data_IF_974461226918
#
_entry.id   IF_974461226918
#
_cell.length_a   1.000
_cell.length_b   1.000
_cell.length_c   1.000
_cell.angle_alpha   90.00
_cell.angle_beta   90.00
_cell.angle_gamma   90.00
#
_symmetry.space_group_name_H-M   'P 1'
#
loop_
_entity.id
_entity.type
_entity.pdbx_description
1 polymer ?
#
# COMPACT_ATOMS: atom_id res chain seq x y z
N UNK A 1 -28.91 5.08 3.27
CA UNK A 1 -29.20 6.44 3.91
C UNK A 1 -28.81 5.84 5.68
N UNK A 2 -28.15 7.13 5.98
CA UNK A 2 -27.47 7.06 7.59
C UNK A 2 -28.69 7.20 8.58
N UNK A 3 -29.37 6.54 9.31
CA UNK A 3 -30.29 6.62 10.24
C UNK A 3 -30.16 7.96 10.97
N UNK A 4 -31.31 9.01 10.83
CA UNK A 4 -31.18 9.99 11.31
C UNK A 4 -30.93 10.71 13.19
N UNK A 5 -29.92 11.15 13.49
CA UNK A 5 -29.82 11.08 14.82
C UNK A 5 -28.62 10.42 15.24
N UNK A 6 -27.61 10.11 14.58
CA UNK A 6 -26.49 8.81 15.03
C UNK A 6 -25.28 9.51 14.48
N UNK A 7 -24.79 10.16 15.38
CA UNK A 7 -23.28 10.99 14.79
C UNK A 7 -22.39 9.99 14.92
N UNK A 8 -22.16 9.42 13.52
CA UNK A 8 -20.96 9.10 12.73
C UNK A 8 -19.73 9.91 12.83
N UNK A 9 -18.33 9.66 13.35
CA UNK A 9 -17.93 10.61 13.15
C UNK A 9 -17.05 10.07 11.84
N UNK A 10 -17.49 10.95 10.79
CA UNK A 10 -16.85 11.04 9.00
C UNK A 10 -15.59 11.71 9.15
N UNK A 11 -14.09 11.22 9.07
CA UNK A 11 -13.03 12.10 8.88
C UNK A 11 -13.11 12.79 7.87
N UNK A 12 -13.87 13.30 6.63
CA UNK A 12 -13.78 13.30 5.67
C UNK A 12 -14.69 14.78 5.71
N UNK A 13 -15.69 14.60 6.60
CA UNK A 13 -17.17 15.90 6.92
C UNK A 13 -16.33 16.60 7.58
N UNK A 14 -15.96 16.48 8.43
CA UNK A 14 -15.21 16.98 9.73
C UNK A 14 -14.70 18.58 9.34
N UNK A 15 -13.53 18.31 8.59
CA UNK A 15 -12.52 19.62 8.25
C UNK A 15 -12.66 20.51 7.18
N UNK A 16 -13.91 19.64 6.57
CA UNK A 16 -14.65 20.62 4.96
C UNK A 16 -16.43 21.30 6.12
N UNK A 17 -16.81 20.43 6.96
CA UNK A 17 -17.39 21.40 7.98
C UNK A 17 -17.16 22.68 8.34
N UNK A 18 -15.77 22.56 9.27
CA UNK A 18 -15.27 23.62 10.04
C UNK A 18 -14.74 24.23 9.38
N UNK A 19 -14.22 24.18 7.89
CA UNK A 19 -13.49 25.37 6.92
C UNK A 19 -14.24 25.48 5.79
N UNK A 20 -15.02 24.89 5.15
CA UNK A 20 -16.01 25.77 4.23
C UNK A 20 -15.29 25.38 2.98
N UNK A 21 -14.09 24.27 3.31
CA UNK A 21 -13.37 24.03 2.01
C UNK A 21 -12.96 22.65 1.54
N UNK A 22 -12.73 22.36 0.51
CA UNK A 22 -13.24 21.12 -0.46
C UNK A 22 -11.42 20.12 0.17
N UNK A 23 -11.39 19.03 0.72
CA UNK A 23 -10.36 18.61 0.83
C UNK A 23 -10.28 17.06 0.07
N UNK A 24 -9.06 16.45 -0.11
CA UNK A 24 -8.78 15.40 -0.83
C UNK A 24 -7.37 14.53 -0.25
N UNK A 25 -7.34 13.44 -0.36
CA UNK A 25 -6.22 12.56 0.31
C UNK A 25 -6.43 11.35 0.67
N UNK A 26 -5.79 10.67 1.30
CA UNK A 26 -5.58 9.53 2.57
C UNK A 26 -6.34 9.61 3.31
N UNK A 27 -7.20 9.08 3.93
CA UNK A 27 -8.25 8.53 5.20
C UNK A 27 -7.86 7.27 5.65
N UNK A 28 -8.29 7.56 6.84
CA UNK A 28 -8.72 6.19 7.73
C UNK A 28 -9.86 6.09 8.15
N UNK A 29 -10.58 4.98 7.73
CA UNK A 29 -11.93 4.93 7.87
C UNK A 29 -12.05 3.82 9.21
N UNK A 30 -12.67 3.85 9.96
CA UNK A 30 -12.97 3.33 11.29
C UNK A 30 -14.18 1.70 10.92
N UNK A 31 -13.73 1.04 11.36
CA UNK A 31 -14.87 -0.31 11.18
C UNK A 31 -16.22 0.04 10.93
N UNK A 32 -16.79 0.95 12.18
CA UNK A 32 -17.68 1.56 12.66
C UNK A 32 -18.27 1.89 11.42
N UNK A 33 -17.68 3.07 11.18
CA UNK A 33 -18.05 4.04 10.22
C UNK A 33 -18.38 3.24 8.60
N UNK A 34 -17.52 1.89 8.25
CA UNK A 34 -17.62 0.95 7.31
C UNK A 34 -18.68 0.34 7.39
N UNK A 35 -19.21 0.07 8.36
CA UNK A 35 -20.34 -0.54 8.51
C UNK A 35 -21.55 -0.01 8.38
N UNK A 36 -21.76 1.37 9.29
CA UNK A 36 -22.70 2.09 8.41
C UNK A 36 -23.14 2.51 7.19
N UNK A 37 -21.17 2.47 6.03
CA UNK A 37 -21.54 2.92 4.50
C UNK A 37 -21.47 1.78 3.82
N UNK A 38 -21.20 0.52 3.94
CA UNK A 38 -21.41 -0.66 3.07
C UNK A 38 -21.05 -1.83 4.28
N UNK A 39 -21.88 -2.90 4.59
CA UNK A 39 -21.19 -4.07 5.33
C UNK A 39 -19.93 -4.89 4.39
N UNK A 40 -20.33 -4.84 2.52
CA UNK A 40 -18.94 -5.14 2.00
C UNK A 40 -17.85 -4.20 2.11
N UNK A 41 -17.83 -3.16 1.86
CA UNK A 41 -16.81 -2.22 2.24
C UNK A 41 -16.23 -2.56 3.89
N UNK A 42 -16.46 -3.24 4.97
CA UNK A 42 -16.21 -3.45 6.27
C UNK A 42 -15.33 -4.63 6.17
N UNK A 43 -16.10 -5.79 5.34
CA UNK A 43 -15.37 -7.01 5.28
C UNK A 43 -14.53 -7.13 4.20
N UNK A 44 -13.95 -6.23 4.07
CA UNK A 44 -13.38 -5.67 2.91
C UNK A 44 -11.94 -5.21 3.53
N UNK A 45 -12.16 -5.04 4.47
CA UNK A 45 -10.99 -4.16 5.44
C UNK A 45 -10.89 -5.52 6.43
N UNK A 46 -11.39 -6.51 6.85
CA UNK A 46 -10.82 -7.33 8.01
C UNK A 46 -9.72 -8.29 7.07
N UNK A 47 -8.48 -7.94 7.68
CA UNK A 47 -7.04 -8.67 7.28
C UNK A 47 -6.97 -9.75 8.70
N UNK A 48 -6.58 -11.00 8.49
CA UNK A 48 -5.98 -11.42 9.36
C UNK A 48 -4.28 -11.50 9.54
N UNK A 49 -3.59 -11.21 10.62
CA UNK A 49 -2.29 -10.92 10.15
C UNK A 49 -2.09 -12.09 10.29
N UNK A 50 -0.25 -12.43 9.49
CA UNK A 50 -0.12 -13.55 9.32
C UNK A 50 0.63 -13.83 10.40
N UNK A 51 0.68 -14.89 11.41
CA UNK A 51 1.63 -15.69 12.22
C UNK A 51 2.92 -15.21 12.22
N UNK A 52 3.51 -14.41 13.02
CA UNK A 52 4.76 -13.97 13.26
C UNK A 52 5.23 -14.97 14.14
N UNK A 53 6.64 -14.95 14.35
CA UNK A 53 7.25 -16.19 15.73
C UNK A 53 6.49 -16.30 16.94
N UNK A 54 6.01 -15.32 17.34
CA UNK A 54 5.52 -14.47 18.64
C UNK A 54 4.08 -15.03 18.55
N UNK A 55 3.29 -15.56 17.63
CA UNK A 55 1.85 -15.44 17.72
C UNK A 55 1.45 -17.25 18.68
N UNK A 56 2.01 -17.52 18.95
CA UNK A 56 2.12 -18.52 20.32
C UNK A 56 0.83 -18.74 21.12
N UNK A 57 0.02 -17.57 21.63
CA UNK A 57 -1.06 -17.71 21.84
C UNK A 57 -1.96 -16.72 21.50
N UNK A 58 -3.01 -17.78 21.21
CA UNK A 58 -4.52 -17.80 21.08
C UNK A 58 -5.44 -17.24 20.10
N UNK A 59 -5.10 -15.65 20.49
CA UNK A 59 -6.08 -15.13 19.66
C UNK A 59 -5.58 -14.07 17.90
N UNK A 60 -5.86 -14.60 17.06
CA UNK A 60 -5.53 -14.01 15.44
C UNK A 60 -5.77 -12.31 15.68
N UNK A 61 -4.48 -11.86 15.76
CA UNK A 61 -4.92 -10.31 15.40
C UNK A 61 -5.80 -9.60 13.95
N UNK A 62 -6.63 -9.02 13.79
CA UNK A 62 -7.02 -8.60 12.32
C UNK A 62 -7.14 -7.03 12.54
N UNK A 63 -6.46 -6.51 11.24
CA UNK A 63 -7.09 -5.30 10.95
C UNK A 63 -8.27 -4.99 10.78
N UNK A 64 -9.37 -4.29 11.24
CA UNK A 64 -10.48 -4.12 10.27
C UNK A 64 -10.56 -2.55 10.20
N UNK A 65 -10.11 -1.79 10.24
CA UNK A 65 -9.75 -0.14 9.65
C UNK A 65 -9.28 -0.46 8.59
N UNK A 66 -10.04 0.63 7.29
CA UNK A 66 -9.72 0.95 5.86
C UNK A 66 -8.94 2.38 5.88
N UNK A 67 -8.44 1.82 5.31
CA UNK A 67 -7.36 3.12 4.43
C UNK A 67 -7.75 3.27 2.92
N UNK A 68 -8.41 4.64 2.64
CA UNK A 68 -9.19 4.99 1.38
C UNK A 68 -8.15 6.20 0.88
N UNK A 69 -8.27 6.46 -0.64
CA UNK A 69 -7.97 7.45 -1.48
C UNK A 69 -9.59 8.31 -1.10
N UNK A 70 -9.76 9.48 -0.53
CA UNK A 70 -10.66 10.12 -0.54
C UNK A 70 -10.89 11.51 -1.00
N UNK A 71 -11.88 12.08 -0.89
CA UNK A 71 -12.25 13.29 -1.27
C UNK A 71 -13.66 13.95 -0.39
N UNK A 72 -13.82 15.31 -0.34
CA UNK A 72 -14.87 15.82 0.02
C UNK A 72 -15.44 17.41 -0.21
N UNK A 73 -16.30 17.71 -0.64
CA UNK A 73 -16.85 19.30 -0.73
C UNK A 73 -17.69 19.53 -0.30
N UNK A 74 -17.97 20.89 0.00
CA UNK A 74 -18.60 21.48 0.74
C UNK A 74 -19.54 21.77 -0.51
N UNK A 75 -21.31 21.50 0.06
CA UNK A 75 -22.88 21.61 -0.97
C UNK A 75 -23.14 23.47 0.29
N UNK A 76 -23.15 24.09 -1.31
CA UNK A 76 -23.86 25.65 -0.15
C UNK A 76 -25.35 25.55 -1.34
N UNK A 77 -25.72 26.71 -0.72
CA UNK A 77 -27.14 27.51 -1.06
C UNK A 77 -27.26 28.80 -0.86
N UNK A 78 -26.56 29.32 -1.93
CA UNK A 78 -26.04 30.93 -1.86
C UNK A 78 -24.68 30.45 -0.64
N UNK A 79 -24.88 31.46 0.59
CA UNK A 79 -23.45 31.56 1.58
C UNK A 79 -23.86 30.50 2.45
N UNK A 80 -25.29 29.45 2.37
CA UNK A 80 -25.56 28.27 3.29
C UNK A 80 -24.97 27.10 3.28
N UNK A 81 -24.07 26.54 4.20
CA UNK A 81 -23.92 25.63 4.15
C UNK A 81 -24.47 24.35 4.74
N UNK A 82 -24.88 23.47 3.05
CA UNK A 82 -26.10 22.48 3.13
C UNK A 82 -25.64 21.40 3.95
N UNK A 83 -24.45 21.04 3.31
CA UNK A 83 -24.01 19.56 3.79
C UNK A 83 -22.33 19.87 3.17
N UNK A 84 -22.07 18.36 3.07
CA UNK A 84 -20.43 17.47 2.62
C UNK A 84 -21.19 16.27 1.53
N UNK A 85 -20.64 16.38 0.38
CA UNK A 85 -20.38 15.28 -0.19
C UNK A 85 -19.08 14.83 -0.04
N UNK A 86 -19.25 13.87 -0.16
CA UNK A 86 -17.62 12.64 -0.30
C UNK A 86 -17.90 11.76 -0.75
N UNK A 87 -17.21 10.89 -1.54
CA UNK A 87 -16.61 9.24 -1.73
C UNK A 87 -14.91 9.45 -1.68
N UNK A 88 -14.55 8.07 -2.44
CA UNK A 88 -13.14 7.55 -2.25
C UNK A 88 -13.24 6.03 -2.43
N UNK A 89 -12.12 5.97 -2.64
CA UNK A 89 -11.74 4.34 -3.08
C UNK A 89 -10.97 3.55 -2.17
N UNK A 90 -11.55 2.54 -1.70
CA UNK A 90 -10.91 1.91 -0.49
C UNK A 90 -9.64 0.92 -1.08
N UNK A 91 -8.68 0.57 -0.31
CA UNK A 91 -7.39 0.65 -0.72
C UNK A 91 -6.95 -0.91 -0.20
N UNK A 92 -7.61 -1.49 0.82
CA UNK A 92 -7.89 -3.28 1.42
C UNK A 92 -8.47 -3.35 0.08
N UNK A 93 -7.28 -4.73 -0.41
CA UNK A 93 -7.19 -5.79 -1.04
C UNK A 93 -7.96 -5.28 -2.55
N UNK A 94 -7.36 -4.14 -2.70
CA UNK A 94 -7.45 -3.36 -4.00
C UNK A 94 -6.57 -3.97 -4.70
N UNK A 95 -6.53 -5.27 -5.37
CA UNK A 95 -5.57 -6.25 -6.23
C UNK A 95 -5.22 -5.13 -7.68
N UNK A 96 -6.19 -4.89 -7.98
CA UNK A 96 -6.99 -4.49 -9.51
C UNK A 96 -5.80 -2.47 -9.26
N UNK A 97 -6.05 -1.87 -8.42
CA UNK A 97 -5.03 -1.17 -7.33
C UNK A 97 -3.48 -1.23 -8.09
N UNK A 98 -3.15 -2.22 -7.12
CA UNK A 98 -1.48 -2.39 -7.23
C UNK A 98 -1.38 -3.26 -8.58
N UNK A 99 -1.88 -3.79 -9.22
CA UNK A 99 -1.67 -4.91 -10.40
C UNK A 99 -1.49 -3.83 -11.63
N UNK A 100 -2.48 -2.62 -11.65
CA UNK A 100 -2.46 -1.51 -12.34
C UNK A 100 -0.70 -0.84 -12.15
N UNK A 101 -0.76 -0.74 -10.86
CA UNK A 101 0.51 0.04 -10.77
C UNK A 101 1.44 -0.82 -11.47
N UNK A 102 1.86 -2.02 -11.63
CA UNK A 102 2.56 -3.16 -11.17
C UNK A 102 2.44 -2.44 -13.76
N UNK A 103 1.64 -3.08 -13.79
CA UNK A 103 1.45 -2.93 -15.07
C UNK A 103 2.38 -1.36 -16.00
N UNK A 104 1.64 -0.65 -15.60
CA UNK A 104 2.27 0.83 -15.96
C UNK A 104 3.54 0.92 -15.37
N UNK A 105 4.10 0.63 -14.54
CA UNK A 105 5.71 1.46 -14.41
C UNK A 105 6.49 -0.06 -15.22
N UNK A 106 6.10 -1.50 -14.97
CA UNK A 106 6.44 -2.49 -15.48
C UNK A 106 6.29 -3.42 -16.71
N UNK A 107 5.18 -2.44 -17.38
CA UNK A 107 4.74 -2.55 -18.45
C UNK A 107 4.49 -4.76 -18.46
N UNK A 108 4.41 -5.00 -17.66
CA UNK A 108 4.17 -6.38 -17.96
C UNK A 108 5.03 -7.66 -17.80
N UNK A 109 6.26 -6.69 -18.05
CA UNK A 109 7.32 -7.26 -17.99
C UNK A 109 7.99 -8.23 -17.23
N UNK A 110 8.54 -10.04 -17.80
CA UNK A 110 8.76 -10.61 -16.80
C UNK A 110 9.90 -11.09 -17.18
N UNK A 111 11.09 -11.83 -16.16
CA UNK A 111 11.80 -12.79 -15.92
C UNK A 111 11.95 -14.00 -15.81
N UNK A 112 12.30 -15.07 -16.13
CA UNK A 112 12.01 -16.36 -16.31
C UNK A 112 11.22 -16.77 -15.45
N UNK A 113 10.02 -16.06 -16.35
CA UNK A 113 8.49 -16.44 -15.85
C UNK A 113 7.98 -16.25 -14.42
N UNK A 114 8.73 -15.13 -14.03
CA UNK A 114 8.23 -14.27 -12.95
C UNK A 114 8.23 -12.69 -13.22
N UNK A 115 7.07 -12.19 -12.38
CA UNK A 115 6.77 -10.98 -12.31
C UNK A 115 8.00 -9.90 -11.88
N UNK A 116 8.81 -8.94 -13.60
CA UNK A 116 10.06 -7.87 -12.53
C UNK A 116 9.52 -7.25 -11.02
N UNK A 117 8.35 -6.70 -11.43
CA UNK A 117 7.84 -5.89 -10.48
C UNK A 117 6.76 -6.05 -9.69
N UNK A 118 6.78 -5.51 -8.48
CA UNK A 118 5.84 -5.95 -7.19
C UNK A 118 5.44 -4.44 -6.59
N UNK A 119 4.29 -4.48 -6.07
CA UNK A 119 3.57 -3.24 -5.20
C UNK A 119 3.17 -3.62 -4.15
N UNK A 120 2.86 -2.91 -3.17
CA UNK A 120 2.10 -2.98 -1.90
C UNK A 120 1.77 -1.71 -1.14
N UNK A 121 0.65 -1.20 -0.65
CA UNK A 121 0.11 -0.56 0.39
C UNK A 121 -0.35 -1.29 1.37
N UNK A 122 0.90 -0.36 2.65
CA UNK A 122 0.63 -0.92 3.80
C UNK A 122 -0.49 0.31 4.63
N UNK A 123 -1.02 -0.28 5.95
CA UNK A 123 -1.53 0.50 6.81
C UNK A 123 -0.57 0.07 7.46
N UNK A 124 -0.15 0.79 8.73
CA UNK A 124 1.04 0.88 9.39
C UNK A 124 1.86 0.43 8.73
N UNK A 125 2.37 -1.00 9.27
CA UNK A 125 3.68 -2.15 8.66
C UNK A 125 2.98 -3.30 8.42
N UNK A 126 1.52 -3.13 7.88
CA UNK A 126 0.72 -4.28 7.38
C UNK A 126 0.33 -4.43 6.01
N UNK A 127 0.03 -5.31 5.09
CA UNK A 127 0.11 -5.13 3.84
C UNK A 127 -1.23 -5.39 3.73
N UNK A 128 -1.85 -4.18 3.45
CA UNK A 128 -3.66 -4.14 3.14
C UNK A 128 -3.82 -4.73 1.28
N UNK A 129 -3.15 -4.22 0.67
CA UNK A 129 -2.92 -4.80 -0.79
C UNK A 129 -1.46 -5.43 -1.21
N UNK A 130 -1.65 -5.99 -1.88
CA UNK A 130 -0.13 -6.39 -2.88
C UNK A 130 -0.33 -7.53 -3.91
N UNK A 131 0.84 -7.31 -4.85
CA UNK A 131 1.16 -8.18 -5.85
C UNK A 131 2.15 -9.57 -5.78
N UNK A 132 2.85 -9.18 -4.54
CA UNK A 132 3.44 -10.07 -3.75
C UNK A 132 3.04 -11.27 -3.54
N UNK A 133 3.66 -12.24 -3.68
CA UNK A 133 3.14 -13.77 -4.04
C UNK A 133 4.04 -14.45 -2.78
N UNK A 134 3.42 -15.42 -1.67
CA UNK A 134 4.00 -16.49 -0.69
C UNK A 134 4.56 -17.51 -1.47
N UNK A 135 5.45 -18.27 -1.31
CA UNK A 135 5.35 -19.60 -1.72
C UNK A 135 4.20 -20.26 -2.39
N UNK A 136 3.53 -20.23 -1.22
CA UNK A 136 2.09 -20.72 -1.75
C UNK A 136 1.68 -20.60 -3.00
N UNK A 137 1.60 -19.31 -3.70
CA UNK A 137 1.54 -18.74 -4.69
C UNK A 137 -0.11 -17.81 -4.74
N UNK A 138 -0.05 -17.18 -2.93
CA UNK A 138 -0.99 -16.74 -2.33
C UNK A 138 -0.65 -14.97 -2.61
N UNK A 139 -1.47 -14.14 -2.63
CA UNK A 139 -0.86 -12.34 -2.28
C UNK A 139 -0.43 -12.43 -0.66
N UNK A 140 0.56 -12.09 -0.32
CA UNK A 140 1.03 -11.80 0.85
C UNK A 140 0.48 -10.68 1.61
N UNK A 141 -1.20 -10.67 1.76
CA UNK A 141 -1.52 -9.73 2.71
C UNK A 141 -1.57 -10.37 4.04
N UNK A 142 -1.91 -9.96 5.10
CA UNK A 142 -1.34 -9.17 6.37
C UNK A 142 -0.11 -9.52 6.98
N UNK A 143 0.86 -10.07 6.21
CA UNK A 143 2.49 -9.54 6.47
C UNK A 143 3.12 -8.68 7.37
N UNK A 144 3.98 -8.60 7.82
CA UNK A 144 4.33 -7.36 8.01
C UNK A 144 5.53 -7.13 7.32
N UNK A 145 6.11 -5.41 7.45
CA UNK A 145 7.70 -4.66 6.78
C UNK A 145 8.51 -5.12 7.79
N UNK A 146 9.78 -5.47 7.66
CA UNK A 146 10.70 -5.63 9.00
C UNK A 146 10.41 -4.04 9.76
N UNK A 147 10.73 -4.73 11.01
CA UNK A 147 10.96 -3.06 12.09
C UNK A 147 11.69 -2.30 11.59
N UNK A 148 13.20 -2.23 10.88
CA UNK A 148 13.93 -1.39 10.41
C UNK A 148 13.55 -0.60 9.32
N UNK A 149 12.39 -1.22 8.79
CA UNK A 149 12.02 -0.14 7.49
C UNK A 149 10.57 0.30 8.34
N UNK A 150 10.00 0.05 9.29
CA UNK A 150 8.96 0.50 9.59
C UNK A 150 9.42 1.79 10.19
N UNK A 151 10.82 1.99 11.20
CA UNK A 151 10.90 2.63 12.17
C UNK A 151 11.67 3.66 10.84
N UNK A 152 12.39 3.49 10.26
CA UNK A 152 12.51 4.45 9.12
C UNK A 152 11.52 5.21 8.16
N UNK A 153 10.89 4.82 7.87
CA UNK A 153 9.60 5.01 6.95
C UNK A 153 8.31 5.40 7.98
N UNK A 154 8.03 5.13 9.12
CA UNK A 154 6.74 5.48 10.09
C UNK A 154 7.31 6.34 10.77
N UNK A 155 8.37 5.54 11.10
CA UNK A 155 8.63 6.58 12.70
C UNK A 155 9.68 8.24 12.01
N UNK A 156 10.63 7.58 11.29
CA UNK A 156 11.58 9.22 10.33
C UNK A 156 10.71 10.05 9.61
N UNK A 157 9.89 9.48 8.97
CA UNK A 157 9.25 9.70 7.61
C UNK A 157 9.83 10.23 6.05
N UNK A 158 11.09 8.91 6.37
CA UNK A 158 11.96 9.25 5.22
C UNK A 158 11.55 8.23 4.43
N UNK A 159 11.99 8.25 2.95
CA UNK A 159 12.08 7.35 2.13
C UNK A 159 13.12 6.23 2.39
N UNK A 160 12.44 4.82 2.14
CA UNK A 160 13.63 4.00 2.67
C UNK A 160 13.75 3.49 0.99
N UNK A 161 14.98 3.24 0.74
CA UNK A 161 15.66 2.21 -0.81
C UNK A 161 16.87 1.85 -0.37
N UNK A 162 16.65 0.20 -0.44
CA UNK A 162 17.16 -0.77 -0.38
C UNK A 162 17.22 -2.20 -0.72
N UNK A 163 18.05 -2.81 -1.10
CA UNK A 163 17.77 -4.33 -1.16
C UNK A 163 16.70 -4.91 0.29
N UNK A 164 16.30 -5.98 -0.46
CA UNK A 164 15.22 -6.56 0.44
C UNK A 164 14.94 -7.89 -0.18
N UNK A 165 15.13 -9.12 0.77
CA UNK A 165 14.90 -10.13 0.83
C UNK A 165 13.09 -10.76 1.18
N UNK A 166 12.49 -10.81 0.04
CA UNK A 166 11.24 -10.94 -0.23
C UNK A 166 10.92 -12.27 -0.89
N UNK A 167 9.77 -13.15 0.64
CA UNK A 167 9.82 -15.05 0.86
C UNK A 167 10.86 -15.11 -0.20
N UNK A 168 11.37 -15.56 -1.41
CA UNK A 168 12.13 -16.26 -2.11
C UNK A 168 13.31 -15.50 -2.88
N UNK A 169 12.89 -14.38 -3.02
CA UNK A 169 13.85 -13.31 -3.82
C UNK A 169 14.53 -12.50 -3.68
N UNK A 170 15.74 -11.66 -3.83
CA UNK A 170 15.64 -10.30 -3.56
C UNK A 170 15.49 -9.44 -4.77
N UNK A 171 14.67 -8.06 -4.04
CA UNK A 171 14.50 -6.96 -4.63
C UNK A 171 14.95 -5.75 -4.21
N UNK A 172 15.68 -4.81 -5.20
CA UNK A 172 15.56 -3.90 -4.88
C UNK A 172 14.63 -2.63 -4.41
N UNK A 173 14.30 -2.19 -3.88
CA UNK A 173 12.93 -1.88 -2.80
C UNK A 173 13.19 -0.15 -2.53
N UNK A 174 12.12 0.36 -2.62
CA UNK A 174 11.74 1.78 -1.94
C UNK A 174 10.23 1.48 -1.50
N UNK A 175 10.52 2.43 0.37
CA UNK A 175 9.22 2.68 0.54
C UNK A 175 9.01 4.22 0.74
N UNK A 176 8.30 4.22 0.84
CA UNK A 176 7.63 6.05 1.02
C UNK A 176 6.19 6.01 2.16
N UNK A 177 6.37 6.73 2.82
CA UNK A 177 5.43 7.20 3.95
C UNK A 177 4.25 7.90 3.22
N UNK A 178 2.78 7.26 3.56
CA UNK A 178 1.93 7.60 3.35
C UNK A 178 0.97 8.45 4.80
N UNK A 179 0.89 9.60 3.98
CA UNK A 179 0.36 10.48 4.77
C UNK A 179 -1.58 10.79 4.74
N UNK A 180 -2.18 10.97 5.94
CA UNK A 180 -3.57 11.41 5.83
C UNK A 180 -3.80 13.16 5.37
N UNK A 181 -4.75 13.07 4.97
CA UNK A 181 -5.66 14.23 5.08
C UNK A 181 -4.33 15.70 6.65
N UNK A 182 -4.60 14.95 7.46
CA UNK A 182 -4.10 15.71 8.43
C UNK A 182 -3.10 15.52 8.85
N UNK A 183 -2.11 15.22 8.35
CA UNK A 183 -0.82 15.32 7.93
C UNK A 183 -0.13 14.06 8.86
N UNK A 184 -0.96 13.08 9.64
CA UNK A 184 -0.64 12.03 10.31
C UNK A 184 0.13 10.85 9.24
N UNK A 185 1.46 10.23 9.45
CA UNK A 185 1.87 8.93 8.76
C UNK A 185 0.70 7.84 9.17
N UNK A 186 0.52 7.25 8.33
CA UNK A 186 -0.80 5.72 8.84
C UNK A 186 -0.30 4.80 7.92
N UNK A 187 0.74 4.30 6.91
CA UNK A 187 1.41 3.88 5.98
C UNK A 187 2.05 4.35 5.09
N UNK A 188 2.68 3.02 4.17
CA UNK A 188 3.54 3.14 3.14
C UNK A 188 2.94 2.53 1.84
N UNK A 189 3.44 3.37 0.89
CA UNK A 189 3.65 2.51 -0.35
C UNK A 189 4.71 1.75 -0.84
N UNK A 190 5.01 0.66 -1.36
CA UNK A 190 6.09 0.18 -1.49
C UNK A 190 6.30 -0.53 -2.70
N UNK A 191 7.36 -0.18 -4.04
CA UNK A 191 7.58 -1.08 -4.94
C UNK A 191 9.00 -1.54 -4.95
N UNK A 192 8.66 -2.81 -5.94
CA UNK A 192 9.86 -3.76 -5.99
C UNK A 192 10.84 -4.25 -7.01
N UNK A 193 11.44 -4.19 -7.85
CA UNK A 193 12.09 -4.80 -8.67
C UNK A 193 13.38 -5.76 -8.25
N UNK A 194 12.75 -6.98 -9.47
CA UNK A 194 13.67 -8.38 -9.37
C UNK A 194 15.15 -8.05 -9.55
N UNK A 195 15.91 -8.43 -8.41
CA UNK A 195 17.51 -8.17 -9.20
C UNK A 195 18.26 -8.79 -9.45
N UNK A 196 17.51 -10.06 -9.67
CA UNK A 196 18.29 -11.32 -10.15
C UNK A 196 18.51 -10.58 -11.63
N UNK A 197 17.38 -10.02 -12.63
CA UNK A 197 17.18 -9.84 -13.69
C UNK A 197 18.67 -8.77 -14.33
N UNK A 198 19.00 -7.99 -13.39
CA UNK A 198 19.98 -7.25 -13.12
C UNK A 198 21.58 -7.69 -12.98
N UNK A 199 21.38 -8.94 -11.97
CA UNK A 199 22.69 -9.45 -12.12
C UNK A 199 22.93 -10.23 -13.44
N UNK A 200 21.91 -10.91 -14.25
CA UNK A 200 21.90 -11.65 -15.73
C UNK A 200 22.96 -10.56 -16.34
N UNK A 201 22.23 -9.51 -16.48
CA UNK A 201 22.80 -8.38 -17.58
C UNK A 201 23.76 -8.04 -17.34
N UNK A 202 24.42 -7.54 -15.75
CA UNK A 202 25.66 -7.45 -15.74
C UNK A 202 26.78 -8.48 -16.38
N UNK A 203 26.40 -9.59 -15.48
CA UNK A 203 27.05 -11.22 -15.59
C UNK A 203 27.19 -11.51 -17.73
N UNK A 204 26.11 -11.19 -18.36
CA UNK A 204 26.21 -11.16 -19.95
C UNK A 204 27.47 -9.97 -20.36
N UNK A 205 27.15 -8.66 -19.94
CA UNK A 205 27.68 -7.69 -20.43
C UNK A 205 29.62 -7.65 -19.92
N UNK A 206 29.85 -8.16 -18.82
CA UNK A 206 31.07 -9.02 -18.27
C UNK A 206 31.69 -9.97 -19.20
N UNK A 207 30.77 -11.04 -19.41
CA UNK A 207 31.23 -12.07 -20.63
C UNK A 207 31.99 -11.37 -21.63
N UNK A 208 30.59 -10.64 -22.38
CA UNK A 208 30.86 -10.54 -23.75
C UNK A 208 32.41 -9.31 -23.73
N UNK A 209 32.07 -8.30 -22.61
CA UNK A 209 33.81 -7.56 -22.87
C UNK A 209 34.98 -8.39 -22.76
N UNK A 210 35.16 -9.52 -21.53
CA UNK A 210 36.36 -10.61 -21.52
C UNK A 210 36.77 -11.65 -22.45
N UNK A 211 35.24 -11.65 -23.08
CA UNK A 211 35.74 -12.22 -24.77
C UNK A 211 36.26 -11.26 -25.80
N UNK A 212 35.95 -10.08 -26.06
CA UNK A 212 36.53 -9.13 -26.72
C UNK A 212 38.17 -8.59 -26.64
N UNK A 213 38.44 -8.60 -25.08
CA UNK A 213 39.36 -8.05 -24.52
C UNK A 213 40.45 -9.27 -24.92
N UNK A 214 40.54 -10.64 -24.33
CA UNK A 214 40.66 -11.65 -24.62
C UNK A 214 41.24 -11.99 -26.36
N UNK A 215 40.22 -11.53 -27.12
CA UNK A 215 40.07 -12.14 -28.56
C UNK A 215 41.14 -10.49 -29.59
N UNK A 216 41.28 -9.20 -28.56
CA UNK A 216 42.06 -8.46 -29.09
C UNK A 216 43.85 -8.61 -28.06
N UNK A 217 44.07 -9.67 -27.49
CA UNK A 217 45.25 -10.09 -26.98
C UNK A 217 45.65 -10.78 -27.54
N UNK A 218 45.31 -11.99 -28.12
CA UNK A 218 45.62 -12.44 -29.53
C UNK A 218 46.11 -12.28 -30.98
#
# INVERSE_FOLDING_TARGET
FPRPGRRVENPLAKPVLEQGVAVSGTAILSSEFLVEENHELAERTRILLAAGPEAATGAREEINSGMAIAAAVPVFDGNLLLGVLYGGILLNRSESFVDTVRETVFQGESFKGRSIGTATIFLNDVRIATNVLTPEGKRALGTRVSPEVRDHVLGRGKLWTDRAFVFSDWFITAYSPIETISGRRTGMLYVGVLEEKYNDIQRQILTVYSLLTGAIML
#
